data_IF_145826970188
#
_entry.id   IF_145826970188
#
_cell.length_a   1.000
_cell.length_b   1.000
_cell.length_c   1.000
_cell.angle_alpha   90.00
_cell.angle_beta   90.00
_cell.angle_gamma   90.00
#
_symmetry.space_group_name_H-M   'P 1'
#
loop_
_entity.id
_entity.type
_entity.pdbx_description
1 polymer ?
#
# COMPACT_ATOMS: atom_id res chain seq x y z
N UNK A 1 -9.68 11.62 -20.22
CA UNK A 1 -10.67 10.23 -19.67
C UNK A 1 -9.95 9.29 -20.48
N UNK A 2 -8.95 8.09 -19.69
CA UNK A 2 -8.56 6.67 -20.21
C UNK A 2 -8.41 6.46 -18.42
N UNK A 3 -9.84 5.23 -18.03
CA UNK A 3 -9.70 4.56 -17.47
C UNK A 3 -8.58 3.49 -16.99
N UNK A 4 -7.56 3.47 -16.63
CA UNK A 4 -6.71 1.83 -16.42
C UNK A 4 -7.58 1.18 -15.85
N UNK A 5 -8.36 0.51 -16.24
CA UNK A 5 -8.86 -1.25 -15.42
C UNK A 5 -7.73 -1.90 -15.45
N UNK A 6 -7.29 -2.17 -14.30
CA UNK A 6 -6.94 -3.49 -13.01
C UNK A 6 -6.16 -4.77 -13.98
N UNK A 7 -5.14 -4.57 -14.29
CA UNK A 7 -4.73 -5.94 -14.16
C UNK A 7 -3.61 -5.77 -13.12
N UNK A 8 -3.89 -5.89 -11.93
CA UNK A 8 -2.99 -5.67 -10.77
C UNK A 8 -3.18 -7.29 -10.65
N UNK A 9 -1.81 -7.51 -10.92
CA UNK A 9 -1.55 -8.74 -10.57
C UNK A 9 -1.88 -9.59 -9.47
N UNK A 10 -2.28 -10.64 -9.14
CA UNK A 10 -2.48 -11.22 -7.56
C UNK A 10 -1.06 -11.97 -6.97
N UNK A 11 0.13 -11.31 -6.70
CA UNK A 11 0.92 -11.94 -5.59
C UNK A 11 1.07 -11.21 -4.56
N UNK A 12 0.33 -11.03 -3.73
CA UNK A 12 0.86 -10.40 -2.30
C UNK A 12 2.08 -11.75 -1.36
N UNK A 13 2.09 -12.89 -1.44
CA UNK A 13 2.79 -13.88 -0.96
C UNK A 13 4.37 -13.77 -1.32
N UNK A 14 4.87 -13.69 -2.75
CA UNK A 14 5.70 -14.12 -3.67
C UNK A 14 6.96 -12.60 -3.38
N UNK A 15 6.03 -11.78 -3.60
CA UNK A 15 7.42 -10.33 -3.83
C UNK A 15 7.97 -9.79 -2.39
N UNK A 16 7.94 -10.26 -1.22
CA UNK A 16 8.52 -9.82 -0.22
C UNK A 16 9.85 -10.39 -0.07
N UNK A 17 10.09 -11.27 -0.94
CA UNK A 17 11.45 -11.62 -0.81
C UNK A 17 12.27 -11.34 -2.16
N UNK A 18 11.97 -10.24 -2.86
CA UNK A 18 12.42 -9.75 -3.92
C UNK A 18 12.66 -8.61 -3.87
N UNK A 19 12.28 -7.72 -2.91
CA UNK A 19 12.57 -6.43 -2.80
C UNK A 19 13.21 -6.00 -1.83
N UNK A 20 13.88 -4.49 -1.96
CA UNK A 20 15.39 -4.08 -1.10
C UNK A 20 14.42 -2.77 -0.49
N UNK A 21 14.15 -2.62 0.94
CA UNK A 21 13.57 -1.15 0.58
C UNK A 21 14.50 -0.12 0.68
N UNK A 22 14.33 1.29 0.26
CA UNK A 22 15.06 2.16 0.25
C UNK A 22 14.84 3.18 1.55
N UNK A 23 15.58 3.93 2.40
CA UNK A 23 15.49 3.87 3.73
C UNK A 23 14.86 5.67 3.65
N UNK A 24 13.56 5.28 4.40
CA UNK A 24 12.59 6.64 4.65
C UNK A 24 12.04 6.95 6.12
N UNK A 25 12.21 7.51 6.55
CA UNK A 25 12.20 7.84 8.33
C UNK A 25 10.71 8.12 8.99
N UNK A 26 9.59 7.31 8.13
CA UNK A 26 8.07 7.76 8.37
C UNK A 26 7.63 6.45 7.33
N UNK A 27 7.40 5.22 8.16
CA UNK A 27 7.20 4.10 8.06
C UNK A 27 5.70 3.51 7.32
N UNK A 28 5.26 4.29 6.29
CA UNK A 28 4.19 4.20 5.93
C UNK A 28 4.47 2.97 4.61
N UNK A 29 3.51 1.97 4.35
CA UNK A 29 3.82 0.98 3.11
C UNK A 29 3.60 1.78 2.01
N UNK A 30 2.77 2.97 1.38
CA UNK A 30 2.51 4.01 0.44
C UNK A 30 3.29 4.39 0.14
N UNK A 31 4.76 4.82 0.74
CA UNK A 31 5.55 5.61 1.37
C UNK A 31 7.16 5.18 0.91
N UNK A 32 6.93 4.00 1.33
CA UNK A 32 7.96 3.14 0.84
C UNK A 32 8.63 2.88 -0.33
N UNK A 33 9.70 3.53 -0.80
CA UNK A 33 10.03 3.12 -2.00
C UNK A 33 10.72 2.24 -2.33
N UNK A 34 11.42 1.20 -2.70
CA UNK A 34 11.68 0.12 -3.14
C UNK A 34 12.24 0.14 -3.96
N UNK A 35 13.31 -1.17 -4.50
CA UNK A 35 14.11 -1.41 -5.60
C UNK A 35 13.86 -3.05 -5.64
N UNK A 36 12.99 -3.31 -6.56
CA UNK A 36 13.09 -4.80 -6.97
C UNK A 36 14.63 -5.16 -7.61
N UNK A 37 14.48 -6.80 -7.78
CA UNK A 37 15.61 -7.15 -7.89
C UNK A 37 15.46 -7.55 -9.28
N UNK A 38 16.92 -7.51 -10.01
CA UNK A 38 16.34 -7.50 -11.52
C UNK A 38 15.33 -8.37 -12.57
N UNK A 39 14.88 -9.41 -11.97
CA UNK A 39 14.15 -10.45 -12.61
C UNK A 39 12.53 -9.45 -12.66
N UNK A 40 12.50 -9.11 -11.33
CA UNK A 40 10.45 -8.34 -11.15
C UNK A 40 11.06 -7.16 -12.13
N UNK A 41 12.49 -6.27 -11.85
CA UNK A 41 12.03 -4.97 -12.63
C UNK A 41 11.59 -5.10 -13.93
N UNK A 42 12.49 -6.51 -14.50
CA UNK A 42 12.51 -6.72 -15.89
C UNK A 42 10.98 -7.30 -16.52
N UNK A 43 10.24 -7.24 -15.64
CA UNK A 43 8.67 -7.80 -15.93
C UNK A 43 8.01 -6.55 -15.34
N UNK A 44 8.19 -5.97 -14.64
CA UNK A 44 7.45 -4.33 -14.51
C UNK A 44 7.76 -3.62 -15.87
N UNK A 45 9.12 -3.36 -16.28
CA UNK A 45 9.51 -2.52 -17.08
C UNK A 45 8.62 -3.31 -18.71
N UNK A 46 8.93 -4.24 -18.39
CA UNK A 46 7.95 -4.90 -19.60
C UNK A 46 6.52 -4.99 -19.62
N UNK A 47 5.96 -4.44 -18.75
CA UNK A 47 4.64 -4.13 -18.10
C UNK A 47 4.33 -2.90 -18.93
N UNK A 48 5.40 -1.41 -18.63
CA UNK A 48 5.15 -0.35 -19.34
C UNK A 48 5.48 0.30 -18.03
N UNK A 49 6.04 -0.22 -16.62
CA UNK A 49 6.40 0.53 -15.54
C UNK A 49 7.59 1.25 -16.38
N UNK A 50 7.86 2.83 -15.87
CA UNK A 50 9.45 3.66 -16.14
C UNK A 50 10.07 3.57 -15.03
N UNK A 51 10.94 3.59 -14.42
CA UNK A 51 12.13 3.63 -13.60
C UNK A 51 12.69 2.69 -13.12
N UNK A 52 13.58 2.14 -11.77
CA UNK A 52 13.59 1.20 -10.80
C UNK A 52 13.28 1.09 -9.72
N UNK A 53 12.90 2.06 -8.74
CA UNK A 53 12.29 2.65 -7.93
C UNK A 53 10.65 3.02 -8.07
N UNK A 54 10.19 1.95 -7.13
CA UNK A 54 8.56 1.81 -6.93
C UNK A 54 8.04 1.69 -5.64
N UNK A 55 7.08 2.43 -6.06
CA UNK A 55 6.31 2.29 -4.08
C UNK A 55 5.67 1.22 -4.02
N UNK A 56 5.81 0.60 -2.57
CA UNK A 56 4.97 -0.38 -2.33
C UNK A 56 3.29 -0.58 -2.24
N UNK A 57 2.79 0.47 -2.49
CA UNK A 57 1.63 1.42 -2.47
C UNK A 57 1.10 0.25 -3.68
N UNK A 58 1.83 -0.13 -4.74
CA UNK A 58 1.29 -1.12 -5.68
C UNK A 58 1.47 -2.53 -5.41
N UNK A 59 2.21 -3.03 -4.35
CA UNK A 59 2.34 -4.27 -4.25
C UNK A 59 1.82 -4.96 -3.17
N UNK A 60 1.65 -3.99 -2.07
CA UNK A 60 0.31 -4.77 -1.12
C UNK A 60 -0.78 -4.31 -1.66
N UNK A 61 -1.56 -5.62 -0.94
CA UNK A 61 -3.09 -5.20 -1.06
C UNK A 61 -3.55 -4.41 -0.15
N UNK A 62 -4.60 -3.21 -0.52
CA UNK A 62 -5.53 -2.42 0.41
C UNK A 62 -6.68 -3.35 1.31
N UNK A 63 -6.17 -3.62 2.10
CA UNK A 63 -7.50 -4.86 3.24
C UNK A 63 -7.19 -3.90 4.02
N UNK A 64 -6.88 -3.03 4.69
CA UNK A 64 -6.99 -1.90 5.69
C UNK A 64 -7.65 -1.09 5.68
N UNK A 65 -9.57 -1.19 5.99
CA UNK A 65 -10.46 -0.22 6.00
C UNK A 65 -10.34 0.98 7.82
N UNK A 66 -9.67 1.85 7.37
CA UNK A 66 -10.09 3.13 8.21
C UNK A 66 -11.47 3.57 8.73
N UNK A 67 -11.75 3.37 9.54
CA UNK A 67 -12.98 3.74 10.04
C UNK A 67 -13.34 4.80 11.13
N UNK A 68 -14.12 5.72 10.71
CA UNK A 68 -14.05 7.38 11.84
C UNK A 68 -15.25 7.81 11.65
N UNK A 69 -16.27 7.56 12.50
CA UNK A 69 -18.01 7.87 12.87
C UNK A 69 -18.59 6.76 12.09
N UNK A 70 -19.36 7.38 10.69
CA UNK A 70 -20.23 6.38 10.25
C UNK A 70 -19.23 6.05 8.92
N UNK A 71 -18.27 6.61 8.32
CA UNK A 71 -17.65 6.64 7.22
C UNK A 71 -16.21 5.82 7.55
N UNK A 72 -15.39 5.49 6.13
CA UNK A 72 -14.36 4.38 6.11
C UNK A 72 -13.90 4.64 4.80
N UNK A 73 -12.45 4.45 4.66
CA UNK A 73 -11.88 4.42 3.63
C UNK A 73 -10.76 3.64 3.63
N UNK A 74 -10.40 3.17 2.26
CA UNK A 74 -9.40 1.72 2.08
C UNK A 74 -8.34 2.66 1.35
N UNK A 75 -7.34 2.88 2.08
CA UNK A 75 -6.05 3.35 1.87
C UNK A 75 -4.68 2.97 1.58
N UNK A 76 -5.14 1.88 2.80
CA UNK A 76 -3.87 0.91 3.04
C UNK A 76 -3.98 -0.14 3.97
N UNK A 77 -2.87 -0.65 3.35
CA UNK A 77 -3.12 -2.40 4.23
C UNK A 77 -2.84 -2.65 5.67
N UNK A 78 -3.92 -3.16 5.63
CA UNK A 78 -4.22 -3.73 7.67
C UNK A 78 -2.67 -3.25 8.52
N UNK A 79 -1.77 -3.96 8.28
CA UNK A 79 -0.74 -3.60 9.09
C UNK A 79 -0.37 -2.07 9.18
N UNK A 80 -0.28 -1.28 8.23
CA UNK A 80 -0.24 0.00 8.54
C UNK A 80 -1.27 0.78 8.80
N UNK A 81 -2.40 0.65 8.47
CA UNK A 81 -3.92 1.10 9.49
C UNK A 81 -3.83 0.98 11.00
N UNK A 82 -3.46 -0.54 11.35
CA UNK A 82 -3.36 -0.55 12.42
C UNK A 82 -1.97 -0.04 13.00
N UNK A 83 -1.31 0.51 12.39
CA UNK A 83 0.09 1.28 13.47
C UNK A 83 -0.47 2.10 12.96
N UNK A 84 -1.31 2.91 12.36
CA UNK A 84 -1.63 4.60 12.49
C UNK A 84 -2.22 4.47 13.55
N UNK A 85 -3.58 3.36 13.76
CA UNK A 85 -4.44 3.40 14.99
C UNK A 85 -3.34 3.58 16.16
N UNK A 86 -2.71 2.82 16.68
CA UNK A 86 -1.19 2.04 17.33
C UNK A 86 -0.62 4.41 17.89
N UNK A 87 -0.44 4.81 16.50
CA UNK A 87 -0.38 6.28 17.16
C UNK A 87 -0.86 7.22 17.55
N UNK A 88 -1.20 7.40 18.88
CA UNK A 88 -1.54 8.77 19.19
C UNK A 88 -1.45 9.90 18.68
N UNK A 89 -3.14 10.64 17.78
CA UNK A 89 -3.12 11.55 16.85
C UNK A 89 -2.85 11.50 15.60
N UNK A 90 -2.54 10.46 15.13
CA UNK A 90 -2.00 10.09 13.42
C UNK A 90 -3.44 9.84 12.98
N UNK A 91 -4.04 11.06 11.81
CA UNK A 91 -5.37 11.51 11.96
C UNK A 91 -5.59 10.57 10.17
N UNK A 92 -6.91 9.95 9.79
CA UNK A 92 -6.74 9.63 8.46
C UNK A 92 -6.14 10.15 7.22
N UNK A 93 -5.37 9.49 6.52
CA UNK A 93 -4.91 10.52 5.57
C UNK A 93 -5.50 11.10 4.58
N UNK A 94 -7.19 10.75 4.11
CA UNK A 94 -7.83 11.16 2.84
C UNK A 94 -8.55 12.48 4.00
N UNK A 95 -9.33 12.07 5.12
CA UNK A 95 -10.16 13.30 5.45
C UNK A 95 -9.72 14.08 7.04
N UNK A 96 -8.46 13.58 7.22
CA UNK A 96 -7.98 13.89 8.63
C UNK A 96 -8.75 13.50 10.10
N UNK A 97 -9.69 13.05 9.76
CA UNK A 97 -10.57 12.61 10.86
C UNK A 97 -9.75 11.18 11.70
N UNK A 98 -10.26 11.75 13.00
CA UNK A 98 -10.00 10.23 14.34
C UNK A 98 -9.73 9.12 13.89
N UNK A 99 -8.94 8.52 13.72
CA UNK A 99 -9.31 6.69 13.64
C UNK A 99 -9.54 6.23 14.69
N UNK A 100 -11.16 5.53 14.64
CA UNK A 100 -12.02 5.32 15.77
C UNK A 100 -11.38 3.47 15.86
N UNK A 101 -11.59 3.04 15.02
CA UNK A 101 -10.50 1.65 14.61
C UNK A 101 -10.49 1.39 13.20
N UNK A 102 -10.11 -0.14 13.18
CA UNK A 102 -9.38 -0.33 11.68
C UNK A 102 -9.87 -1.87 11.38
N UNK A 103 -10.39 -1.84 10.14
CA UNK A 103 -11.55 -3.43 9.94
C UNK A 103 -9.73 -3.92 8.67
N UNK A 104 -10.39 -5.63 8.54
CA UNK A 104 -9.48 -6.35 7.72
C UNK A 104 -10.52 -6.43 6.71
N UNK A 105 -10.70 -6.12 5.62
CA UNK A 105 -11.27 -6.62 4.72
C UNK A 105 -10.84 -7.74 3.64
N UNK A 106 -11.32 -8.89 3.56
CA UNK A 106 -11.12 -9.90 2.61
C UNK A 106 -12.20 -9.65 1.60
N UNK A 107 -11.37 -9.29 0.42
CA UNK A 107 -11.77 -9.79 -0.83
C UNK A 107 -11.60 -11.16 -1.63
N UNK A 108 -12.70 -11.32 -1.29
CA UNK A 108 -13.24 -12.91 -1.67
C UNK A 108 -13.04 -13.13 -3.42
#
# INVERSE_FOLDING_TARGET
LLFFSSLVPPCSKALNSQIIPVFFPTKLCSVLQVRPKVPLLRILQAAGAQGDTFTLKELRPRDGNIVHGRTAHLVACFRCARMMLKRKGSPCPVCRKEIRMVIRIFMG
#
